data_IF_458621360086
#
_entry.id   IF_458621360086
#
_cell.length_a   1.000
_cell.length_b   1.000
_cell.length_c   1.000
_cell.angle_alpha   90.00
_cell.angle_beta   90.00
_cell.angle_gamma   90.00
#
_symmetry.space_group_name_H-M   'P 1'
#
loop_
_entity.id
_entity.type
_entity.pdbx_description
1 polymer ?
#
# COMPACT_ATOMS: atom_id res chain seq x y z
N UNK A 1 -26.73 -22.77 -27.17
CA UNK A 1 -25.58 -22.55 -26.76
C UNK A 1 -25.43 -22.36 -25.23
N UNK A 2 -24.97 -23.10 -24.48
CA UNK A 2 -24.68 -22.69 -23.34
C UNK A 2 -24.30 -21.22 -22.56
N UNK A 3 -25.34 -20.51 -22.38
CA UNK A 3 -24.98 -19.41 -21.53
C UNK A 3 -23.64 -19.03 -21.11
N UNK A 4 -23.00 -18.14 -21.56
CA UNK A 4 -22.07 -17.67 -20.44
C UNK A 4 -22.34 -16.79 -19.49
N UNK A 5 -22.22 -17.31 -18.10
CA UNK A 5 -22.68 -17.03 -16.47
C UNK A 5 -21.32 -16.05 -16.08
N UNK A 6 -19.79 -16.11 -16.09
CA UNK A 6 -18.93 -16.24 -15.27
C UNK A 6 -17.82 -16.38 -16.22
N UNK A 7 -16.84 -15.83 -15.66
CA UNK A 7 -15.29 -15.62 -16.90
C UNK A 7 -14.63 -15.47 -15.70
N UNK A 8 -13.76 -15.97 -15.47
CA UNK A 8 -12.22 -15.75 -14.56
C UNK A 8 -11.09 -15.63 -15.71
N UNK A 9 -10.41 -13.95 -15.78
CA UNK A 9 -9.38 -13.82 -16.70
C UNK A 9 -8.55 -13.57 -15.87
N UNK A 10 -7.19 -14.30 -16.36
CA UNK A 10 -6.08 -14.14 -16.43
C UNK A 10 -5.48 -13.13 -16.76
N UNK A 11 -4.62 -12.64 -16.47
CA UNK A 11 -4.06 -11.30 -17.28
C UNK A 11 -2.36 -10.71 -17.36
N UNK A 12 -2.12 -11.11 -18.41
CA UNK A 12 -0.30 -10.61 -18.54
C UNK A 12 0.07 -9.98 -19.65
N UNK A 13 0.98 -9.30 -19.97
CA UNK A 13 1.48 -8.26 -20.87
C UNK A 13 0.82 -8.22 -22.44
N UNK A 14 1.03 -9.43 -22.73
CA UNK A 14 0.90 -9.52 -24.20
C UNK A 14 -0.30 -10.41 -24.08
N UNK A 15 -0.50 -11.71 -23.44
CA UNK A 15 -1.46 -13.15 -24.36
C UNK A 15 -2.15 -12.84 -22.49
N UNK A 16 -3.56 -13.15 -22.61
CA UNK A 16 -4.66 -13.33 -21.54
C UNK A 16 -5.19 -14.66 -21.53
N UNK A 17 -6.00 -15.26 -20.44
CA UNK A 17 -6.16 -16.49 -20.76
C UNK A 17 -7.72 -16.43 -20.23
N UNK A 18 -8.63 -16.82 -20.89
CA UNK A 18 -9.99 -16.73 -20.37
C UNK A 18 -10.40 -18.06 -19.65
N UNK A 19 -11.00 -18.17 -19.22
CA UNK A 19 -12.04 -19.48 -18.79
C UNK A 19 -13.48 -18.85 -18.47
N UNK A 20 -14.58 -19.36 -18.96
CA UNK A 20 -15.99 -19.21 -19.07
C UNK A 20 -16.08 -20.31 -18.36
N UNK A 21 -17.84 -19.77 -17.97
CA UNK A 21 -18.11 -20.87 -17.37
C UNK A 21 -19.92 -20.58 -17.23
N UNK A 22 -20.50 -21.68 -17.51
CA UNK A 22 -22.51 -21.32 -16.82
C UNK A 22 -22.97 -21.35 -15.81
N UNK A 23 -23.63 -21.18 -15.57
CA UNK A 23 -24.58 -20.90 -14.26
C UNK A 23 -24.17 -22.10 -13.27
N UNK A 24 -24.12 -23.57 -14.10
CA UNK A 24 -23.92 -24.32 -12.77
C UNK A 24 -22.38 -24.48 -12.87
N UNK A 25 -21.20 -23.75 -13.26
CA UNK A 25 -20.07 -23.68 -13.10
C UNK A 25 -19.19 -24.57 -13.91
N UNK A 26 -20.59 -25.00 -15.18
CA UNK A 26 -19.29 -26.05 -15.97
C UNK A 26 -18.63 -25.12 -17.30
N UNK A 27 -17.30 -25.43 -17.55
CA UNK A 27 -16.50 -24.79 -18.74
C UNK A 27 -17.10 -24.30 -19.95
N UNK A 28 -17.45 -23.67 -20.18
CA UNK A 28 -18.30 -23.30 -21.67
C UNK A 28 -16.86 -23.11 -22.94
N UNK A 29 -15.94 -22.51 -22.18
CA UNK A 29 -15.09 -21.76 -22.88
C UNK A 29 -13.90 -21.82 -22.76
N UNK A 30 -12.74 -22.07 -22.96
CA UNK A 30 -10.99 -21.26 -22.84
C UNK A 30 -10.73 -21.40 -24.12
N UNK A 31 -10.16 -19.87 -23.90
CA UNK A 31 -9.49 -18.47 -24.79
C UNK A 31 -8.32 -18.25 -24.30
N UNK A 32 -6.94 -18.37 -25.10
CA UNK A 32 -5.99 -17.38 -25.33
C UNK A 32 -6.06 -16.27 -26.53
N UNK A 33 -5.87 -14.95 -25.46
CA UNK A 33 -6.35 -13.78 -26.49
C UNK A 33 -5.34 -12.89 -26.17
N UNK A 34 -5.04 -12.18 -27.37
CA UNK A 34 -3.93 -11.52 -27.85
C UNK A 34 -4.56 -9.97 -26.66
N UNK A 35 -3.81 -8.93 -26.33
CA UNK A 35 -4.25 -7.37 -25.94
C UNK A 35 -5.02 -7.06 -26.93
N UNK A 36 -5.03 -6.99 -28.32
CA UNK A 36 -5.65 -6.13 -29.07
C UNK A 36 -7.04 -6.99 -29.42
N UNK A 37 -7.30 -7.99 -28.55
CA UNK A 37 -8.56 -8.80 -29.19
C UNK A 37 -9.46 -8.41 -28.27
N UNK A 38 -9.28 -8.42 -26.70
CA UNK A 38 -9.64 -8.15 -25.74
C UNK A 38 -11.04 -7.41 -25.76
N UNK A 39 -10.94 -6.13 -26.50
CA UNK A 39 -12.48 -5.42 -26.27
C UNK A 39 -13.41 -5.83 -26.70
N UNK A 40 -12.69 -6.23 -28.47
CA UNK A 40 -13.67 -6.86 -28.95
C UNK A 40 -14.38 -8.23 -28.31
N UNK A 41 -13.52 -8.97 -28.04
CA UNK A 41 -13.93 -10.61 -27.61
C UNK A 41 -15.15 -10.46 -26.17
N UNK A 42 -15.13 -9.05 -25.66
CA UNK A 42 -16.17 -8.69 -24.88
C UNK A 42 -17.56 -7.97 -25.13
N UNK A 43 -17.45 -7.19 -26.00
CA UNK A 43 -18.11 -6.38 -26.81
C UNK A 43 -19.34 -7.36 -28.06
N UNK A 44 -18.27 -8.50 -28.19
CA UNK A 44 -19.30 -9.84 -29.02
C UNK A 44 -19.85 -10.79 -27.77
N UNK A 45 -20.04 -10.62 -26.53
CA UNK A 45 -20.36 -11.06 -25.54
C UNK A 45 -22.12 -11.18 -25.03
N UNK A 46 -22.81 -11.09 -24.23
CA UNK A 46 -23.97 -10.97 -23.55
C UNK A 46 -23.01 -10.38 -21.91
N UNK A 47 -23.70 -9.79 -21.47
CA UNK A 47 -23.40 -8.96 -20.03
C UNK A 47 -22.99 -10.15 -19.32
N UNK A 48 -22.12 -10.22 -18.42
CA UNK A 48 -21.63 -11.38 -17.22
C UNK A 48 -20.57 -10.94 -16.69
N UNK A 49 -20.94 -11.46 -15.25
CA UNK A 49 -19.65 -11.59 -14.52
C UNK A 49 -18.22 -11.64 -14.65
N UNK A 50 -17.34 -10.71 -14.32
CA UNK A 50 -15.81 -11.00 -14.88
C UNK A 50 -15.27 -10.76 -13.58
N UNK A 51 -14.31 -11.99 -13.06
CA UNK A 51 -13.28 -11.72 -12.39
C UNK A 51 -11.50 -11.58 -12.79
N UNK A 52 -11.01 -10.74 -12.28
CA UNK A 52 -9.52 -10.77 -12.44
C UNK A 52 -8.90 -10.60 -11.32
N UNK A 53 -7.35 -11.13 -11.20
CA UNK A 53 -6.52 -11.34 -10.17
C UNK A 53 -6.65 -9.74 -9.95
N UNK A 54 -6.60 -9.20 -8.76
CA UNK A 54 -6.05 -7.88 -8.43
C UNK A 54 -4.44 -7.48 -9.02
N UNK A 55 -3.99 -7.36 -9.60
CA UNK A 55 -2.58 -7.12 -9.89
C UNK A 55 -2.34 -5.52 -10.30
N UNK A 56 -1.32 -5.15 -10.89
CA UNK A 56 -0.93 -4.04 -11.42
C UNK A 56 -1.42 -3.24 -12.37
N UNK A 57 -2.30 -4.26 -13.84
CA UNK A 57 -2.77 -3.85 -14.85
C UNK A 57 -4.08 -3.95 -14.78
N UNK A 58 -5.09 -4.77 -13.64
CA UNK A 58 -6.03 -4.71 -13.39
C UNK A 58 -7.64 -3.54 -13.28
N UNK A 59 -6.76 -2.66 -12.85
CA UNK A 59 -7.72 -1.83 -12.68
C UNK A 59 -8.06 -0.99 -13.97
N UNK A 60 -7.34 -1.32 -14.94
CA UNK A 60 -7.82 -0.56 -16.36
C UNK A 60 -8.46 -1.26 -17.50
N UNK A 61 -7.78 -2.77 -17.17
CA UNK A 61 -8.80 -3.85 -17.51
C UNK A 61 -10.29 -3.87 -17.49
N UNK A 62 -10.26 -3.81 -15.82
CA UNK A 62 -11.90 -3.57 -15.30
C UNK A 62 -12.99 -2.95 -15.71
N UNK A 63 -11.85 -1.46 -15.61
CA UNK A 63 -13.28 -0.85 -16.68
C UNK A 63 -12.84 -0.27 -17.77
N UNK A 64 -12.13 -1.23 -18.38
CA UNK A 64 -12.59 -1.44 -20.53
C UNK A 64 -13.59 -2.04 -20.35
N UNK A 65 -13.42 -3.27 -19.79
CA UNK A 65 -14.40 -4.35 -19.48
C UNK A 65 -15.79 -3.85 -19.09
N UNK A 66 -15.71 -3.03 -18.01
CA UNK A 66 -17.09 -2.21 -17.58
C UNK A 66 -17.70 -1.36 -18.52
N UNK A 67 -17.37 -0.53 -19.28
CA UNK A 67 -17.70 -0.34 -20.52
C UNK A 67 -17.98 -1.05 -21.58
N UNK A 68 -17.92 -2.14 -21.90
CA UNK A 68 -18.55 -3.05 -22.80
C UNK A 68 -19.64 -3.29 -22.20
N UNK A 69 -20.44 -3.43 -20.82
CA UNK A 69 -21.43 -3.77 -20.20
C UNK A 69 -21.47 -4.85 -19.18
N UNK A 70 -20.57 -5.73 -18.84
CA UNK A 70 -20.17 -6.76 -18.35
C UNK A 70 -20.23 -6.14 -16.36
N UNK A 71 -20.31 -7.20 -15.44
CA UNK A 71 -19.92 -6.57 -14.28
C UNK A 71 -18.51 -6.98 -13.95
N UNK A 72 -17.79 -6.42 -13.36
CA UNK A 72 -16.24 -6.87 -13.08
C UNK A 72 -15.51 -6.89 -11.35
N UNK A 73 -15.22 -7.87 -11.04
CA UNK A 73 -14.75 -8.11 -9.99
C UNK A 73 -13.58 -8.23 -9.87
N UNK A 74 -12.36 -7.84 -8.58
CA UNK A 74 -11.07 -7.44 -8.34
C UNK A 74 -11.03 -8.59 -7.28
N UNK A 75 -10.15 -9.81 -7.74
CA UNK A 75 -9.86 -10.31 -6.42
C UNK A 75 -8.64 -10.26 -5.89
N UNK A 76 -8.37 -10.66 -4.54
CA UNK A 76 -7.21 -10.07 -4.34
C UNK A 76 -6.79 -11.63 -3.96
N UNK A 77 -5.10 -11.63 -4.83
CA UNK A 77 -4.17 -13.14 -4.88
C UNK A 77 -4.82 -13.98 -3.88
N UNK A 78 -4.39 -14.05 -2.68
CA UNK A 78 -4.57 -14.27 -1.53
C UNK A 78 -5.78 -15.21 -1.59
N UNK A 79 -6.74 -14.76 -2.21
CA UNK A 79 -8.36 -15.67 -2.56
C UNK A 79 -8.30 -16.24 -3.90
N UNK A 80 -7.54 -16.47 -4.53
CA UNK A 80 -7.22 -17.11 -5.87
C UNK A 80 -6.39 -17.98 -5.49
N UNK A 81 -5.28 -18.19 -5.21
CA UNK A 81 -4.61 -18.97 -4.71
C UNK A 81 -5.13 -20.58 -4.32
N UNK A 82 -5.67 -21.00 -3.67
CA UNK A 82 -6.47 -21.84 -2.98
C UNK A 82 -7.10 -22.58 -4.28
N UNK A 83 -7.27 -21.98 -4.97
CA UNK A 83 -8.47 -22.49 -6.13
C UNK A 83 -7.44 -23.03 -7.28
N UNK A 84 -6.04 -22.63 -7.57
CA UNK A 84 -4.83 -23.11 -8.22
C UNK A 84 -4.70 -24.50 -8.33
N UNK A 85 -4.48 -25.05 -9.35
CA UNK A 85 -4.61 -26.97 -8.99
C UNK A 85 -3.08 -27.30 -9.06
N UNK A 86 -2.81 -28.00 -8.82
CA UNK A 86 -1.21 -28.90 -8.46
C UNK A 86 -0.13 -28.27 -9.63
N UNK A 87 -0.42 -28.12 -11.43
CA UNK A 87 0.91 -27.20 -12.32
C UNK A 87 -0.22 -26.07 -12.47
N UNK A 88 0.66 -25.17 -12.01
CA UNK A 88 0.61 -24.02 -12.33
C UNK A 88 0.98 -23.60 -14.05
N UNK A 89 -0.16 -22.95 -14.62
CA UNK A 89 -0.26 -22.60 -15.87
C UNK A 89 -1.41 -21.36 -16.08
N UNK A 90 -0.90 -20.84 -16.77
CA UNK A 90 -2.11 -19.20 -17.03
C UNK A 90 -3.97 -19.67 -17.07
N UNK A 91 -3.80 -21.35 -17.54
CA UNK A 91 -5.23 -22.03 -18.04
C UNK A 91 -5.86 -22.00 -16.34
N UNK A 92 -5.00 -22.62 -15.65
CA UNK A 92 -5.50 -23.02 -14.51
C UNK A 92 -5.79 -21.77 -13.21
N UNK A 93 -4.83 -20.60 -14.07
CA UNK A 93 -4.73 -19.95 -12.89
C UNK A 93 -6.18 -18.47 -13.42
N UNK A 94 -6.32 -18.77 -14.52
CA UNK A 94 -7.77 -18.33 -15.49
C UNK A 94 -8.84 -18.89 -14.27
N UNK A 95 -8.90 -20.46 -14.26
CA UNK A 95 -9.87 -21.06 -13.43
C UNK A 95 -10.21 -20.90 -12.75
N UNK A 96 -8.71 -20.87 -12.08
CA UNK A 96 -8.70 -20.45 -10.35
C UNK A 96 -9.57 -18.89 -10.00
N UNK A 97 -9.41 -18.27 -10.94
CA UNK A 97 -9.86 -16.91 -10.68
C UNK A 97 -11.87 -16.90 -10.98
N UNK A 98 -12.05 -18.02 -11.60
CA UNK A 98 -13.72 -18.58 -12.37
C UNK A 98 -14.34 -19.06 -11.04
N UNK A 99 -13.18 -19.64 -10.31
CA UNK A 99 -13.75 -20.27 -8.82
C UNK A 99 -14.03 -19.77 -8.07
N UNK A 100 -12.98 -18.97 -7.53
CA UNK A 100 -13.06 -17.87 -6.86
C UNK A 100 -14.19 -17.17 -6.75
N UNK A 101 -14.78 -16.24 -8.12
CA UNK A 101 -15.84 -15.61 -8.14
C UNK A 101 -17.13 -16.62 -7.14
N UNK A 102 -17.11 -17.38 -7.27
CA UNK A 102 -18.75 -18.36 -7.28
C UNK A 102 -18.44 -18.01 -5.60
N UNK A 103 -17.47 -17.99 -4.82
CA UNK A 103 -17.49 -18.18 -3.87
C UNK A 103 -18.33 -17.02 -2.71
N UNK A 104 -19.07 -16.89 -1.62
CA UNK A 104 -19.16 -16.34 -0.78
C UNK A 104 -18.33 -15.90 0.17
N UNK A 105 -18.48 -14.23 0.51
CA UNK A 105 -17.73 -13.61 2.06
C UNK A 105 -16.56 -13.08 1.78
N UNK A 106 -15.96 -13.13 -0.12
CA UNK A 106 -14.38 -12.84 -0.60
C UNK A 106 -14.93 -10.98 -1.10
N UNK A 107 -13.71 -10.52 -0.33
CA UNK A 107 -14.02 -9.36 -0.38
C UNK A 107 -13.00 -8.63 -1.67
N UNK A 108 -13.99 -8.22 -2.80
CA UNK A 108 -13.29 -7.42 -3.72
C UNK A 108 -12.72 -6.47 -3.38
N UNK A 109 -11.38 -6.02 -4.47
CA UNK A 109 -10.93 -4.50 -4.69
C UNK A 109 -11.76 -3.60 -5.57
N UNK A 110 -11.91 -2.72 -4.89
CA UNK A 110 -12.78 -1.43 -5.43
C UNK A 110 -11.85 -1.32 -7.09
N UNK A 111 -12.54 -1.17 -7.95
CA UNK A 111 -11.86 -0.80 -9.20
C UNK A 111 -12.12 1.10 -8.73
N UNK A 112 -10.52 1.62 -9.20
CA UNK A 112 -10.01 2.72 -9.31
C UNK A 112 -10.50 3.18 -9.92
N UNK A 113 -10.82 4.94 -10.14
CA UNK A 113 -10.94 5.77 -11.32
C UNK A 113 -9.36 6.06 -11.80
N UNK A 114 -9.35 6.57 -12.73
CA UNK A 114 -7.63 6.91 -13.45
C UNK A 114 -7.33 7.90 -12.47
N UNK A 115 -7.67 8.99 -12.19
CA UNK A 115 -7.64 10.23 -11.52
C UNK A 115 -7.03 9.20 -9.73
N UNK A 116 -7.67 8.37 -9.25
CA UNK A 116 -7.47 7.74 -7.96
C UNK A 116 -6.01 6.95 -8.40
N UNK A 117 -5.80 6.41 -9.31
CA UNK A 117 -4.62 5.72 -9.72
C UNK A 117 -3.97 6.70 -9.98
N UNK A 118 -3.77 7.63 -10.51
CA UNK A 118 -2.50 8.93 -10.63
C UNK A 118 -2.20 9.52 -9.50
N UNK A 119 -3.06 9.62 -8.56
CA UNK A 119 -2.94 10.02 -7.04
C UNK A 119 -2.17 8.74 -6.31
N UNK A 120 -2.02 7.53 -6.66
CA UNK A 120 -1.51 6.25 -6.29
C UNK A 120 0.32 6.11 -6.92
N UNK A 121 0.23 6.96 -8.10
CA UNK A 121 1.74 6.78 -9.07
C UNK A 121 2.22 7.77 -8.13
N UNK A 122 2.34 9.00 -7.75
CA UNK A 122 2.54 9.84 -7.08
C UNK A 122 2.98 9.23 -6.07
N UNK A 123 2.63 8.50 -5.38
CA UNK A 123 2.86 8.09 -3.55
C UNK A 123 3.95 6.72 -4.10
N UNK A 124 3.94 6.12 -4.92
CA UNK A 124 4.61 5.33 -5.33
C UNK A 124 6.18 5.85 -6.02
N UNK A 125 5.51 6.79 -6.85
CA UNK A 125 7.04 7.21 -7.33
C UNK A 125 7.67 7.79 -6.14
N UNK A 126 7.38 8.78 -5.57
CA UNK A 126 8.08 9.17 -3.98
C UNK A 126 8.58 8.29 -3.56
N UNK A 127 8.24 7.17 -2.78
CA UNK A 127 8.38 5.90 -2.51
C UNK A 127 9.47 5.24 -2.93
N UNK A 128 9.64 5.19 -3.94
CA UNK A 128 11.23 4.85 -5.03
C UNK A 128 12.32 5.39 -5.00
N UNK A 129 12.27 7.35 -5.33
CA UNK A 129 12.51 8.17 -5.21
C UNK A 129 13.18 8.09 -3.52
N UNK A 130 12.69 8.17 -2.72
CA UNK A 130 13.21 8.28 -0.84
C UNK A 130 14.10 6.97 -0.93
N UNK A 131 13.29 5.59 -1.40
CA UNK A 131 14.44 4.63 -0.91
C UNK A 131 15.64 4.91 -1.94
N UNK A 132 15.56 5.37 -2.93
CA UNK A 132 16.91 5.43 -4.04
C UNK A 132 17.80 6.34 -2.96
N UNK A 133 17.01 7.39 -2.84
CA UNK A 133 18.20 8.77 -2.16
C UNK A 133 18.76 8.07 -1.14
N UNK A 134 17.75 6.97 -0.02
CA UNK A 134 18.44 6.14 1.07
C UNK A 134 19.84 5.27 0.64
N UNK A 135 19.33 4.59 -0.38
CA UNK A 135 20.76 3.41 -0.83
C UNK A 135 21.73 4.82 -1.25
N UNK A 136 21.59 5.69 -1.65
CA UNK A 136 22.54 6.64 -2.41
C UNK A 136 23.50 7.15 -0.54
N UNK A 137 22.89 7.24 0.05
CA UNK A 137 23.12 7.97 1.06
C UNK A 137 23.72 7.08 2.01
N UNK A 138 23.89 5.79 2.21
CA UNK A 138 24.10 4.34 2.17
C UNK A 138 25.30 3.85 1.57
N UNK A 139 25.52 3.96 0.11
CA UNK A 139 26.53 3.76 -0.14
C UNK A 139 28.02 5.18 -0.22
N UNK A 140 27.44 6.34 -0.46
CA UNK A 140 28.49 7.10 0.37
C UNK A 140 28.82 6.89 1.60
N UNK A 141 28.45 6.92 2.27
CA UNK A 141 29.02 6.60 4.34
C UNK A 141 29.76 5.62 4.15
N UNK A 142 29.14 4.32 3.27
CA UNK A 142 30.12 2.99 2.96
C UNK A 142 31.45 3.17 2.40
N UNK A 143 31.42 3.88 1.33
CA UNK A 143 32.81 4.51 0.65
C UNK A 143 33.43 5.17 1.60
N UNK A 144 32.61 5.71 2.03
CA UNK A 144 33.58 7.06 3.50
C UNK A 144 34.37 6.28 4.20
N UNK A 145 33.45 5.43 5.12
CA UNK A 145 34.06 4.57 6.01
C UNK A 145 35.04 3.75 5.49
N UNK A 146 35.43 3.00 4.34
CA UNK A 146 36.48 2.69 3.42
C UNK A 146 37.74 2.82 3.66
N UNK A 147 37.56 4.48 3.69
CA UNK A 147 38.46 5.82 4.10
C UNK A 147 39.08 6.29 5.25
N UNK A 148 38.39 5.68 6.38
CA UNK A 148 38.57 6.02 7.84
C UNK A 148 37.36 7.66 8.04
N UNK A 149 36.77 7.53 7.12
CA UNK A 149 35.81 8.79 6.95
C UNK A 149 34.31 8.33 8.14
N UNK A 150 34.34 8.33 9.18
CA UNK A 150 33.19 7.62 9.69
C UNK A 150 32.33 9.16 10.14
N UNK A 151 30.85 9.05 9.76
CA UNK A 151 29.71 9.88 10.10
C UNK A 151 28.72 9.11 10.85
N UNK A 152 27.87 9.95 11.91
CA UNK A 152 26.43 9.46 12.33
C UNK A 152 25.58 8.95 11.22
N UNK A 153 24.94 7.90 10.95
CA UNK A 153 23.81 7.40 10.67
C UNK A 153 22.61 8.74 10.34
N UNK A 154 22.01 8.69 9.17
CA UNK A 154 20.52 9.33 9.24
C UNK A 154 20.60 10.46 7.77
N UNK A 155 19.51 10.39 7.83
CA UNK A 155 20.03 11.68 6.04
C UNK A 155 20.08 12.86 6.77
N UNK A 156 19.66 13.55 8.10
CA UNK A 156 19.65 14.88 8.42
C UNK A 156 21.70 14.78 8.71
N UNK A 157 21.81 14.05 8.72
CA UNK A 157 23.89 14.03 9.07
C UNK A 157 24.29 13.71 7.03
N UNK A 158 23.30 14.09 6.32
CA UNK A 158 24.02 13.59 4.76
C UNK A 158 24.89 15.23 4.65
N UNK A 159 24.77 16.16 4.97
CA UNK A 159 25.52 17.42 4.96
C UNK A 159 26.78 17.28 5.80
N UNK A 160 26.77 17.11 7.04
CA UNK A 160 27.86 16.12 7.93
C UNK A 160 28.88 15.51 6.97
N UNK A 161 28.23 14.55 6.52
CA UNK A 161 29.05 13.73 5.55
C UNK A 161 29.52 14.29 4.31
N UNK A 162 28.98 14.81 3.47
CA UNK A 162 29.50 15.74 2.20
C UNK A 162 30.52 16.39 2.72
N UNK A 163 30.49 17.89 3.63
CA UNK A 163 31.55 18.41 4.36
C UNK A 163 33.11 17.79 5.03
N UNK A 164 33.08 16.32 5.50
CA UNK A 164 33.68 15.18 5.90
C UNK A 164 34.58 15.15 4.38
N UNK A 165 33.61 14.90 3.83
CA UNK A 165 34.37 13.87 2.75
C UNK A 165 35.22 14.81 1.72
N UNK A 166 34.74 16.28 1.56
CA UNK A 166 35.21 17.52 0.91
C UNK A 166 36.11 18.00 1.51
N UNK A 167 36.28 18.32 3.19
CA UNK A 167 37.35 18.81 3.69
C UNK A 167 38.73 17.01 3.83
N UNK A 168 38.41 16.00 3.50
CA UNK A 168 39.22 15.10 3.67
C UNK A 168 40.68 15.54 3.01
N UNK A 169 41.83 15.21 3.50
CA UNK A 169 43.11 15.14 2.72
C UNK A 169 43.07 14.27 1.57
N UNK A 170 44.07 14.28 0.45
CA UNK A 170 44.09 13.62 -0.47
C UNK A 170 44.74 12.10 0.06
N UNK A 171 45.44 12.01 0.94
CA UNK A 171 46.23 10.83 1.19
C UNK A 171 45.30 9.65 2.30
N UNK A 172 43.85 10.58 2.78
CA UNK A 172 42.87 9.96 3.21
C UNK A 172 42.00 9.40 2.18
N UNK A 173 41.55 10.61 1.15
CA UNK A 173 40.83 10.28 0.11
C UNK A 173 41.17 10.37 -1.37
N UNK A 174 41.61 9.48 -2.32
CA UNK A 174 41.82 10.16 -3.23
C UNK A 174 41.29 10.54 -4.24
N UNK A 175 41.49 11.06 -5.18
CA UNK A 175 40.57 11.80 -6.33
C UNK A 175 39.77 11.24 -6.92
N UNK A 176 39.75 9.95 -7.18
CA UNK A 176 39.04 9.00 -7.84
C UNK A 176 37.89 8.45 -7.09
N UNK A 177 37.97 8.56 -5.94
CA UNK A 177 37.07 8.35 -4.86
C UNK A 177 36.18 9.11 -4.74
N UNK A 178 36.94 10.64 -4.38
CA UNK A 178 36.78 11.72 -4.08
C UNK A 178 35.47 11.91 -5.14
N UNK A 179 35.73 12.16 -6.43
CA UNK A 179 35.09 12.33 -8.14
C UNK A 179 33.84 10.98 -7.80
N UNK A 180 33.97 9.97 -7.74
CA UNK A 180 32.89 9.01 -7.26
C UNK A 180 31.63 9.31 -6.53
N UNK A 181 32.26 10.00 -5.60
CA UNK A 181 31.27 10.15 -4.10
C UNK A 181 30.12 11.68 -4.52
N UNK A 182 30.59 12.58 -5.26
CA UNK A 182 30.57 13.65 -5.66
C UNK A 182 29.32 13.48 -6.93
N UNK A 183 29.95 12.12 -7.66
CA UNK A 183 28.42 12.22 -9.24
C UNK A 183 27.00 11.41 -8.03
N UNK A 184 27.03 10.51 -6.76
CA UNK A 184 26.21 10.43 -6.03
C UNK A 184 25.52 11.35 -5.47
N UNK A 185 26.50 12.03 -4.89
CA UNK A 185 26.19 13.61 -4.25
C UNK A 185 24.98 13.90 -5.21
N UNK A 186 25.41 14.09 -6.60
CA UNK A 186 24.70 14.96 -7.68
C UNK A 186 23.06 14.59 -8.04
N UNK A 187 23.49 13.31 -7.86
CA UNK A 187 22.21 12.00 -7.88
C UNK A 187 21.19 12.27 -6.55
N UNK A 188 21.63 12.15 -5.12
CA UNK A 188 21.33 12.51 -4.19
C UNK A 188 20.46 13.83 -3.99
N UNK A 189 20.54 15.13 -4.94
CA UNK A 189 20.81 16.43 -4.73
C UNK A 189 19.17 16.34 -5.65
N UNK A 190 19.15 15.98 -6.77
CA UNK A 190 18.12 15.80 -8.26
C UNK A 190 17.00 14.73 -7.70
N UNK A 191 17.35 13.84 -6.77
CA UNK A 191 16.47 12.99 -6.07
C UNK A 191 15.48 13.86 -5.10
N UNK A 192 16.31 14.91 -4.57
CA UNK A 192 15.75 15.98 -3.29
C UNK A 192 14.82 16.49 -4.14
N UNK A 193 15.03 17.11 -4.92
CA UNK A 193 14.52 18.09 -5.81
C UNK A 193 13.17 17.27 -6.56
N UNK A 194 13.26 15.95 -6.86
CA UNK A 194 12.25 15.25 -7.57
C UNK A 194 11.19 14.88 -6.43
N UNK A 195 11.52 14.77 -5.58
CA UNK A 195 11.09 13.97 -4.50
C UNK A 195 9.76 15.42 -3.76
N UNK A 196 10.70 16.50 -3.43
CA UNK A 196 9.59 18.03 -3.23
C UNK A 196 8.65 17.89 -4.12
N UNK A 197 8.85 17.74 -5.73
CA UNK A 197 7.88 18.08 -6.15
C UNK A 197 6.66 17.50 -6.13
N UNK A 198 7.24 16.01 -6.55
CA UNK A 198 5.79 14.94 -6.11
C UNK A 198 5.36 14.99 -4.53
N UNK A 199 5.94 15.76 -3.38
CA UNK A 199 5.35 16.01 -2.39
C UNK A 199 4.58 17.48 -2.65
N UNK A 200 4.60 18.00 -3.45
CA UNK A 200 3.63 19.50 -3.65
C UNK A 200 2.63 19.04 -4.17
N UNK A 201 2.80 17.71 -5.34
CA UNK A 201 1.78 17.62 -5.96
C UNK A 201 0.91 16.92 -5.25
N UNK A 202 1.18 15.73 -4.27
CA UNK A 202 0.48 15.12 -3.44
C UNK A 202 -0.85 16.48 -2.28
N UNK A 203 0.44 17.15 -2.00
CA UNK A 203 -0.23 18.28 -1.44
C UNK A 203 -1.60 19.02 -1.77
N UNK A 204 -1.33 19.42 -3.00
CA UNK A 204 -1.95 19.71 -4.02
C UNK A 204 -3.41 19.21 -3.51
N UNK A 205 -3.22 17.45 -4.19
CA UNK A 205 -4.42 17.06 -4.50
C UNK A 205 -4.71 17.05 -2.44
N UNK A 206 -4.08 16.39 -1.95
CA UNK A 206 -4.84 16.74 -0.43
C UNK A 206 -5.54 17.83 -0.39
N UNK A 207 -5.43 19.32 -0.36
CA UNK A 207 -6.35 20.04 -0.65
C UNK A 207 -7.73 20.29 -1.32
N UNK A 208 -7.79 20.03 -1.97
CA UNK A 208 -8.45 19.44 -3.15
C UNK A 208 -9.65 18.51 -2.39
N UNK A 209 -8.72 17.80 -1.75
CA UNK A 209 -9.80 16.30 -1.19
C UNK A 209 -10.50 16.71 0.14
N UNK A 210 -11.52 16.16 0.42
CA UNK A 210 -12.44 16.91 1.40
C UNK A 210 -12.85 15.82 2.76
N UNK A 211 -12.27 14.23 1.79
CA UNK A 211 -11.44 13.16 2.76
C UNK A 211 -10.32 13.12 3.62
N UNK A 212 -9.60 13.48 2.51
CA UNK A 212 -8.23 13.72 2.61
C UNK A 212 -8.01 14.52 3.75
N UNK A 213 -8.83 15.80 3.99
CA UNK A 213 -8.55 17.24 5.29
C UNK A 213 -9.48 16.68 6.04
N UNK A 214 -10.41 16.06 6.19
CA UNK A 214 -11.05 15.14 6.98
C UNK A 214 -9.96 14.34 7.87
N UNK A 215 -9.43 13.23 7.21
CA UNK A 215 -7.92 12.02 7.77
C UNK A 215 -7.16 12.82 8.63
N UNK A 216 -6.80 14.20 7.60
CA UNK A 216 -5.43 14.84 8.13
C UNK A 216 -5.52 15.52 9.49
N UNK A 217 -7.11 15.60 10.08
CA UNK A 217 -7.16 15.80 11.86
C UNK A 217 -7.04 15.08 12.75
N UNK A 218 -6.83 13.84 12.23
CA UNK A 218 -6.50 12.82 13.25
C UNK A 218 -4.82 12.78 13.29
N UNK A 219 -4.55 12.98 14.91
CA UNK A 219 -3.23 13.27 15.45
C UNK A 219 -2.15 11.75 15.03
N UNK A 220 -1.15 11.87 14.30
CA UNK A 220 -0.67 11.30 13.65
C UNK A 220 -1.01 10.67 12.35
N UNK A 221 -2.21 11.17 11.94
CA UNK A 221 -2.27 11.21 10.51
C UNK A 221 -1.90 12.53 9.35
N UNK A 222 -0.86 12.24 9.11
CA UNK A 222 -0.34 13.73 8.26
C UNK A 222 -1.24 13.67 6.52
N UNK A 223 -0.80 14.89 6.01
CA UNK A 223 -1.39 14.70 4.43
C UNK A 223 -1.23 13.07 3.86
N UNK A 224 0.49 12.71 3.75
CA UNK A 224 1.13 11.83 3.04
C UNK A 224 0.33 10.56 3.45
N UNK A 225 -0.24 10.51 4.96
CA UNK A 225 -1.29 9.96 5.15
C UNK A 225 -2.59 9.18 4.69
N UNK A 226 -2.99 10.60 5.05
CA UNK A 226 -4.71 10.66 4.33
C UNK A 226 -4.92 11.04 2.85
N UNK A 227 -3.61 11.08 1.94
CA UNK A 227 -4.09 11.13 0.77
C UNK A 227 -3.95 9.69 0.45
N UNK A 228 -2.97 9.11 0.96
CA UNK A 228 -2.54 7.40 0.43
C UNK A 228 -3.90 6.96 0.93
N UNK A 229 -4.62 6.68 2.10
CA UNK A 229 -6.13 6.05 2.31
C UNK A 229 -7.36 6.94 1.65
N UNK A 230 -7.41 7.55 1.23
CA UNK A 230 -8.52 8.23 0.20
C UNK A 230 -8.53 8.03 -0.93
N UNK A 231 -6.78 7.42 -1.53
CA UNK A 231 -6.94 7.24 -2.78
C UNK A 231 -7.33 5.70 -2.96
N UNK A 232 -5.97 4.94 -2.25
CA UNK A 232 -6.56 3.27 -1.66
C UNK A 232 -7.73 2.59 -1.43
N UNK A 233 -8.82 3.72 -0.69
CA UNK A 233 -9.93 3.47 -0.35
C UNK A 233 -11.08 3.75 -0.56
N UNK A 234 -11.53 4.25 -1.79
CA UNK A 234 -12.55 5.17 -2.18
C UNK A 234 -13.85 5.11 -1.57
N UNK A 235 -13.94 3.36 -1.47
CA UNK A 235 -15.15 3.62 -0.51
C UNK A 235 -15.08 2.44 0.81
N UNK A 236 -15.10 3.00 2.21
CA UNK A 236 -14.91 2.32 3.34
C UNK A 236 -16.07 1.66 4.16
N UNK A 237 -16.98 1.98 3.24
CA UNK A 237 -18.42 0.95 3.73
C UNK A 237 -18.26 -0.47 3.30
N UNK A 238 -17.46 -0.75 2.33
CA UNK A 238 -17.42 -2.48 1.85
C UNK A 238 -16.13 -3.14 3.18
N UNK A 239 -16.01 -2.24 4.47
CA UNK A 239 -15.38 -2.74 5.85
C UNK A 239 -17.00 -2.52 7.08
N UNK A 240 -16.74 -3.47 7.43
CA UNK A 240 -18.30 -3.91 8.35
C UNK A 240 -18.10 -3.12 9.42
N UNK A 241 -16.57 -2.93 9.72
CA UNK A 241 -15.85 -1.88 10.91
C UNK A 241 -14.67 -1.77 10.49
N UNK A 242 -13.93 -0.67 12.05
CA UNK A 242 -12.38 -0.42 11.51
C UNK A 242 -11.83 -1.90 11.81
N UNK A 243 -12.02 -2.39 13.03
CA UNK A 243 -11.59 -3.65 12.96
C UNK A 243 -10.92 -4.55 11.80
N UNK A 244 -11.75 -4.57 10.83
CA UNK A 244 -11.88 -4.90 9.95
C UNK A 244 -10.95 -4.47 9.04
N UNK A 245 -11.00 -3.34 8.94
CA UNK A 245 -9.79 -2.71 8.05
C UNK A 245 -8.83 -2.44 8.71
N UNK A 246 -8.51 -2.21 9.77
CA UNK A 246 -7.06 -2.71 10.18
C UNK A 246 -6.76 -4.00 10.29
N UNK A 247 -7.41 -4.75 10.21
CA UNK A 247 -6.88 -6.18 10.20
C UNK A 247 -6.70 -6.30 8.50
N UNK A 248 -7.55 -5.70 7.25
CA UNK A 248 -7.03 -5.73 6.14
C UNK A 248 -5.83 -4.79 5.56
N UNK A 249 -5.47 -3.76 6.40
CA UNK A 249 -3.93 -3.27 6.38
C UNK A 249 -2.91 -4.18 6.57
N UNK A 250 -3.27 -5.05 7.69
CA UNK A 250 -2.21 -6.35 8.31
C UNK A 250 -1.83 -5.54 9.47
N UNK A 251 -2.23 -4.80 10.39
CA UNK A 251 -1.77 -4.54 11.89
C UNK A 251 -2.92 -5.29 12.71
N UNK A 252 -2.90 -6.45 12.75
CA UNK A 252 -3.57 -7.11 13.62
C UNK A 252 -2.83 -8.34 13.98
N UNK A 253 -2.47 -8.87 15.05
CA UNK A 253 -1.76 -10.49 15.37
C UNK A 253 -2.06 -11.50 14.25
N UNK A 254 -1.26 -12.47 13.76
CA UNK A 254 -1.13 -13.56 13.57
C UNK A 254 -1.89 -14.17 14.56
N UNK A 255 -2.82 -15.21 14.03
CA UNK A 255 -3.18 -16.47 14.82
C UNK A 255 -3.05 -17.45 14.74
N UNK A 256 -2.43 -18.33 15.15
CA UNK A 256 -1.77 -19.84 14.90
C UNK A 256 -2.86 -20.71 16.05
N UNK A 257 -4.35 -20.67 15.68
CA UNK A 257 -4.55 -21.44 17.12
C UNK A 257 -4.97 -22.94 16.56
N UNK A 258 -4.48 -23.90 16.97
CA UNK A 258 -5.08 -25.48 16.91
C UNK A 258 -5.80 -25.79 18.07
N UNK A 259 -6.40 -26.84 18.21
CA UNK A 259 -6.96 -27.55 19.50
C UNK A 259 -7.34 -26.71 20.84
N UNK A 260 -7.93 -25.76 20.32
CA UNK A 260 -8.62 -24.90 21.51
C UNK A 260 -7.35 -23.89 22.15
N UNK A 261 -6.36 -24.20 21.98
CA UNK A 261 -4.96 -23.19 22.15
C UNK A 261 -4.96 -22.02 21.50
N UNK A 262 -5.35 -20.69 22.13
CA UNK A 262 -5.03 -19.40 21.41
C UNK A 262 -3.47 -19.29 21.17
N UNK A 263 -2.75 -18.99 20.06
CA UNK A 263 -1.80 -18.45 20.29
C UNK A 263 -1.53 -17.24 19.00
N UNK A 264 -1.19 -15.48 19.74
CA UNK A 264 -1.16 -15.16 18.91
C UNK A 264 0.69 -14.40 19.10
N UNK A 265 0.92 -14.01 17.34
CA UNK A 265 2.50 -13.67 17.15
C UNK A 265 2.26 -12.06 16.93
N UNK A 266 3.35 -12.31 16.03
CA UNK A 266 3.72 -10.66 15.41
C UNK A 266 2.56 -10.18 14.23
N UNK A 267 2.37 -9.35 13.85
CA UNK A 267 1.47 -8.42 13.12
C UNK A 267 1.07 -9.69 11.74
N UNK A 268 -0.17 -9.51 11.10
CA UNK A 268 0.21 -10.08 10.07
C UNK A 268 0.80 -9.72 8.79
N UNK A 269 0.72 -8.55 8.41
CA UNK A 269 1.67 -8.21 7.40
C UNK A 269 1.12 -8.19 5.56
N UNK A 270 -0.37 -9.03 6.47
CA UNK A 270 -1.33 -9.41 4.64
C UNK A 270 -1.67 -8.47 4.21
N UNK A 271 -1.68 -6.76 4.51
CA UNK A 271 -1.94 -5.87 3.29
C UNK A 271 -1.44 -5.05 3.24
N UNK A 272 -1.01 -3.96 2.36
CA UNK A 272 -0.61 -3.14 1.43
C UNK A 272 0.40 -2.63 2.13
N UNK A 273 2.31 -3.11 2.24
CA UNK A 273 3.27 -2.72 2.93
C UNK A 273 3.61 -0.88 3.18
N UNK A 274 3.23 -0.16 2.17
CA UNK A 274 2.93 1.77 2.02
C UNK A 274 2.48 1.93 3.30
N UNK A 275 0.87 1.64 2.33
CA UNK A 275 0.20 2.19 3.92
C UNK A 275 0.29 1.84 5.21
N UNK A 276 0.73 0.33 5.52
CA UNK A 276 0.88 0.12 6.87
C UNK A 276 2.21 0.57 7.36
N UNK A 277 3.06 0.86 6.30
CA UNK A 277 4.75 2.17 7.02
C UNK A 277 4.65 3.09 7.40
N UNK A 278 3.45 3.93 6.41
CA UNK A 278 2.70 5.07 6.66
C UNK A 278 2.21 5.40 8.17
N UNK A 279 1.41 4.82 8.75
CA UNK A 279 0.46 4.74 9.88
C UNK A 279 1.18 4.12 10.56
N UNK A 280 2.42 3.44 10.86
CA UNK A 280 3.34 3.21 11.55
C UNK A 280 4.27 4.08 11.89
N UNK A 281 4.98 4.82 11.25
CA UNK A 281 5.66 6.30 11.02
C UNK A 281 4.86 7.75 11.81
N UNK A 282 3.29 7.71 10.95
CA UNK A 282 2.38 8.12 11.72
C UNK A 282 2.25 8.21 13.51
N UNK A 283 2.02 6.80 13.44
CA UNK A 283 2.31 6.62 15.20
C UNK A 283 3.00 6.37 15.95
N UNK A 284 4.48 6.45 15.37
CA UNK A 284 5.59 6.83 15.62
C UNK A 284 5.83 8.40 16.13
N UNK A 285 5.10 9.27 15.15
CA UNK A 285 5.36 10.67 15.40
C UNK A 285 4.23 10.91 16.84
N UNK A 286 3.18 10.17 16.69
CA UNK A 286 2.39 10.52 18.08
C UNK A 286 2.86 9.93 19.58
N UNK A 287 3.48 9.01 19.70
CA UNK A 287 4.50 8.40 20.74
C UNK A 287 5.74 9.00 21.18
N UNK A 288 6.41 10.00 20.19
CA UNK A 288 7.15 10.73 20.15
C UNK A 288 6.89 11.68 20.98
N UNK A 289 5.74 12.55 20.46
CA UNK A 289 5.32 13.48 21.41
C UNK A 289 4.62 13.20 22.29
N UNK A 290 4.14 12.54 22.96
CA UNK A 290 3.43 12.02 23.96
C UNK A 290 4.44 11.73 24.76
N UNK A 291 5.53 11.06 24.95
CA UNK A 291 6.89 10.98 25.44
C UNK A 291 7.05 12.77 25.96
N UNK A 292 6.66 13.28 25.39
CA UNK A 292 7.10 15.07 25.98
C UNK A 292 6.25 15.77 26.18
N UNK A 293 5.12 15.22 26.40
CA UNK A 293 3.68 15.61 27.64
C UNK A 293 3.20 16.60 26.61
N UNK A 294 3.50 16.71 25.31
CA UNK A 294 2.69 17.59 24.22
C UNK A 294 1.83 16.93 23.34
N UNK A 295 1.75 15.71 23.15
CA UNK A 295 0.97 14.59 22.80
C UNK A 295 -0.72 13.54 23.10
N UNK A 296 -1.07 12.99 22.20
CA UNK A 296 -2.23 12.43 23.29
C UNK A 296 -1.88 11.53 24.30
N UNK A 297 -2.79 12.10 25.28
CA UNK A 297 -2.54 11.59 27.12
C UNK A 297 -3.54 11.11 27.12
N UNK A 298 -4.23 9.55 26.62
CA UNK A 298 -4.76 9.05 27.18
C UNK A 298 -4.42 8.06 28.35
N UNK A 299 -4.58 7.35 29.10
CA UNK A 299 -4.18 6.68 30.12
C UNK A 299 -4.23 5.35 29.78
N UNK A 300 -5.12 4.76 28.53
CA UNK A 300 -4.49 3.67 27.93
C UNK A 300 -3.01 3.64 26.80
N UNK A 301 -2.65 5.02 26.57
CA UNK A 301 -1.54 4.90 25.48
C UNK A 301 -0.73 5.56 26.89
N UNK A 302 -0.28 5.56 27.83
CA UNK A 302 0.22 5.93 29.04
C UNK A 302 0.87 4.92 29.67
N UNK A 303 -0.36 3.73 29.61
CA UNK A 303 0.09 2.56 30.56
C UNK A 303 0.59 1.51 29.60
N UNK A 304 0.64 1.57 28.42
CA UNK A 304 1.38 0.79 27.13
C UNK A 304 2.61 1.32 26.87
N UNK A 305 3.13 2.23 27.07
CA UNK A 305 4.78 2.92 26.54
C UNK A 305 5.71 2.92 28.33
N UNK A 306 4.74 2.58 29.10
CA UNK A 306 5.50 2.14 30.81
C UNK A 306 5.57 0.59 30.41
N UNK A 307 5.15 -0.35 29.90
CA UNK A 307 4.51 -1.77 29.79
C UNK A 307 5.44 -2.34 28.22
N UNK A 308 5.86 -1.72 27.44
CA UNK A 308 5.64 -2.53 26.30
C UNK A 308 6.89 -1.27 25.56
N UNK A 309 7.88 -2.33 24.51
CA UNK A 309 8.34 -1.83 23.85
C UNK A 309 7.89 -0.73 22.19
N UNK A 310 8.98 0.34 21.97
CA UNK A 310 8.69 1.38 21.51
C UNK A 310 8.02 0.69 20.47
N UNK A 311 7.95 0.21 19.62
CA UNK A 311 7.40 -0.52 18.41
C UNK A 311 6.46 -1.16 18.10
N UNK A 312 6.34 -2.20 19.58
CA UNK A 312 5.02 -2.59 19.88
C UNK A 312 3.72 -1.21 20.16
N UNK A 313 4.19 -0.35 21.18
CA UNK A 313 3.63 0.84 21.15
C UNK A 313 2.94 1.38 19.82
N UNK A 314 3.81 1.80 18.96
CA UNK A 314 3.42 2.50 17.80
C UNK A 314 2.63 1.38 16.58
N UNK A 315 2.83 -0.05 16.94
CA UNK A 315 1.89 -0.77 16.25
C UNK A 315 0.69 -0.58 16.48
N UNK A 316 0.41 -0.68 17.53
CA UNK A 316 -0.82 -0.17 18.65
C UNK A 316 -1.82 0.88 18.18
N UNK A 317 -0.94 2.32 18.42
CA UNK A 317 -1.25 3.05 18.19
C UNK A 317 -1.91 3.01 16.87
N UNK A 318 -0.96 3.00 15.66
CA UNK A 318 -1.48 2.51 14.21
C UNK A 318 -2.60 1.66 13.90
N UNK A 319 -3.04 0.55 14.79
CA UNK A 319 -3.71 -0.16 14.81
C UNK A 319 -5.31 0.69 15.15
N UNK A 320 -5.49 1.91 16.33
CA UNK A 320 -6.35 2.59 17.02
C UNK A 320 -6.12 4.01 15.33
N UNK A 321 -5.71 4.26 15.49
CA UNK A 321 -5.22 4.92 13.97
C UNK A 321 -6.16 4.57 12.56
N UNK A 322 -6.06 3.58 11.82
CA UNK A 322 -6.88 2.87 11.21
C UNK A 322 -7.79 2.64 11.49
N UNK A 323 -8.40 2.02 12.73
CA UNK A 323 -10.00 2.18 13.17
C UNK A 323 -10.72 3.55 13.03
N UNK A 324 -10.24 4.41 13.55
CA UNK A 324 -10.21 5.79 13.72
C UNK A 324 -10.62 6.61 12.11
N UNK A 325 -9.76 6.48 11.29
CA UNK A 325 -9.33 6.67 10.24
C UNK A 325 -10.58 6.31 9.16
N UNK A 326 -11.01 4.55 9.50
CA UNK A 326 -12.24 3.89 9.02
C UNK A 326 -13.34 4.84 9.50
N UNK A 327 -13.45 4.88 10.39
CA UNK A 327 -14.48 5.85 10.87
C UNK A 327 -15.24 7.41 10.06
N UNK A 328 -14.15 8.00 10.12
CA UNK A 328 -14.32 9.21 9.06
C UNK A 328 -14.47 8.69 7.78
N UNK A 329 -13.92 7.67 7.12
CA UNK A 329 -13.68 7.78 5.82
C UNK A 329 -15.18 6.89 5.82
N UNK A 330 -15.52 6.31 6.21
CA UNK A 330 -17.16 5.73 6.55
C UNK A 330 -18.44 6.49 6.98
N UNK A 331 -18.35 7.01 8.27
CA UNK A 331 -19.08 8.30 8.72
C UNK A 331 -19.28 9.75 8.42
N UNK A 332 -18.41 9.91 7.82
CA UNK A 332 -17.68 10.87 7.53
C UNK A 332 -17.51 11.96 9.11
N UNK A 333 -17.45 12.98 8.96
CA UNK A 333 -16.93 14.27 10.34
C UNK A 333 -15.71 14.48 10.04
N UNK A 334 -15.11 14.88 11.16
CA UNK A 334 -13.77 15.21 11.42
C UNK A 334 -13.63 14.89 12.98
N UNK A 335 -12.17 14.29 12.93
CA UNK A 335 -11.50 14.16 14.40
C UNK A 335 -12.00 15.12 15.26
N UNK A 336 -12.83 14.59 16.89
CA UNK A 336 -12.60 15.48 17.99
C UNK A 336 -11.81 14.61 18.86
N UNK A 337 -10.85 15.15 19.83
CA UNK A 337 -10.11 14.70 20.95
C UNK A 337 -11.44 14.57 21.62
N UNK A 338 -12.02 13.30 22.03
CA UNK A 338 -12.65 13.03 23.31
C UNK A 338 -12.05 14.20 24.55
N UNK A 339 -12.88 15.22 24.22
CA UNK A 339 -13.04 15.87 25.74
C UNK A 339 -13.18 14.90 26.83
N UNK A 340 -12.40 14.63 27.49
CA UNK A 340 -12.43 13.90 29.05
C UNK A 340 -12.44 15.31 29.89
N UNK A 341 -13.88 15.52 29.85
CA UNK A 341 -14.43 16.72 31.05
C UNK A 341 -14.07 15.81 32.30
N UNK A 342 -12.85 17.36 32.54
CA UNK A 342 -12.69 16.77 34.52
C UNK A 342 -14.05 17.35 35.22
N UNK A 343 -14.79 16.07 35.53
CA UNK A 343 -15.97 17.07 35.87
C UNK A 343 -15.89 16.22 37.63
#
# INVERSE_FOLDING_TARGET
MTEIASIGLDIAKTWFQVHAADRDGMPVLRRKLRRDQMLQFFEDLPACLVGIEACSTSHHWARMIESTGHQVRLIPPQYVKPFVKRSKTDSADAEAICEALKRAGIRYVAIKTREQQASLALHRARDLLVRQRTMLTNMIRGTAAEFGVVVATGVQRVRVLREALQSAEQDVLPNEARDTVQLLFAQFDDLGWKIEILEQRIMAWHRANAVSRRLASIPGIGPMNATLLAATVPDATQFKSGREFAAWIGLVPREHSSGGKQRLGGISKRGNPYMRRLLIVGAHAVLRWTRRGKGMQSAWLLSLIERKPANVVAVAIANKLARIAWAIMARGGVYQSANIAIA
#
